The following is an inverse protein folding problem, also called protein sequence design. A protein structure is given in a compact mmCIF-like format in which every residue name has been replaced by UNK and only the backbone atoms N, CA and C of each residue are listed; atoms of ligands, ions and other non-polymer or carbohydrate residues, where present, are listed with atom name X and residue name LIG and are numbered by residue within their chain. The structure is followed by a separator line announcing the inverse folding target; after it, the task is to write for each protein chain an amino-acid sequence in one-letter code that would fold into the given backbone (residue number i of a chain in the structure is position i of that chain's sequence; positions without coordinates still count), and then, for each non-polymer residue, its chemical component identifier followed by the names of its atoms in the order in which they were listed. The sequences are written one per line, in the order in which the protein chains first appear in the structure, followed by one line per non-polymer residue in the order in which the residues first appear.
data_IF_541985818804
#
_entry.id   IF_541985818804
#
_cell.length_a   1.000
_cell.length_b   1.000
_cell.length_c   1.000
_cell.angle_alpha   90.00
_cell.angle_beta   90.00
_cell.angle_gamma   90.00
#
_symmetry.space_group_name_H-M   'P 1'
#
loop_
_entity.id
_entity.type
_entity.pdbx_description
1 polymer ?
#
# COMPACT_ATOMS: atom_id res chain seq x y z
N UNK A 1 23.05 -21.29 45.77
CA UNK A 1 22.15 -20.70 46.46
C UNK A 1 21.57 -19.22 45.30
N UNK A 2 20.54 -19.49 44.89
CA UNK A 2 19.44 -18.32 45.35
C UNK A 2 19.57 -16.73 45.15
N UNK A 3 19.08 -16.15 44.28
CA UNK A 3 17.42 -15.99 44.04
C UNK A 3 17.53 -14.75 42.87
N UNK A 4 16.26 -15.38 42.28
CA UNK A 4 14.89 -14.24 42.25
C UNK A 4 15.67 -12.36 41.20
N UNK A 5 14.76 -11.98 40.21
CA UNK A 5 13.34 -12.55 39.74
C UNK A 5 13.24 -11.28 38.69
N UNK A 6 11.95 -12.10 37.43
CA UNK A 6 11.58 -10.80 36.77
C UNK A 6 11.86 -11.24 35.11
N UNK A 7 11.53 -11.99 34.92
CA UNK A 7 11.25 -11.80 33.20
C UNK A 7 9.82 -12.21 33.01
N UNK A 8 8.96 -11.23 32.93
CA UNK A 8 7.40 -10.92 32.47
C UNK A 8 6.96 -11.92 31.61
N UNK A 9 6.18 -13.08 32.25
CA UNK A 9 5.02 -14.19 32.02
C UNK A 9 4.27 -13.57 30.92
N UNK A 10 4.26 -12.87 29.66
CA UNK A 10 3.06 -12.95 29.56
C UNK A 10 2.24 -14.45 28.57
N UNK A 11 2.01 -15.22 29.96
CA UNK A 11 0.97 -16.65 29.83
C UNK A 11 -0.35 -15.32 29.57
N UNK A 12 -1.21 -15.16 28.70
CA UNK A 12 -2.21 -14.90 28.24
C UNK A 12 -2.90 -15.81 28.14
N UNK A 13 -4.04 -16.17 29.08
CA UNK A 13 -4.41 -17.86 29.02
C UNK A 13 -5.76 -17.36 27.88
N UNK A 14 -5.12 -18.25 27.03
CA UNK A 14 -6.33 -18.13 25.68
C UNK A 14 -7.41 -19.13 26.13
N UNK A 15 -8.42 -18.81 27.13
CA UNK A 15 -9.34 -19.27 27.40
C UNK A 15 -10.35 -18.14 27.28
N UNK A 16 -11.02 -17.94 26.55
CA UNK A 16 -11.69 -16.74 25.67
C UNK A 16 -11.42 -16.30 24.30
N UNK A 17 -11.63 -17.61 23.71
CA UNK A 17 -10.82 -16.94 22.04
C UNK A 17 -11.82 -17.48 20.87
N UNK A 18 -13.44 -17.26 21.24
CA UNK A 18 -13.91 -17.51 20.07
C UNK A 18 -14.03 -15.95 19.23
N UNK A 19 -13.54 -14.89 19.68
CA UNK A 19 -14.25 -13.76 19.54
C UNK A 19 -13.22 -12.99 18.61
N UNK A 20 -11.75 -13.06 18.27
CA UNK A 20 -10.33 -12.99 17.79
C UNK A 20 -10.36 -13.52 16.70
N UNK A 21 -10.90 -14.83 16.18
CA UNK A 21 -10.93 -14.79 14.50
C UNK A 21 -11.73 -13.94 13.81
N UNK A 22 -12.95 -13.33 14.26
CA UNK A 22 -13.71 -12.69 13.34
C UNK A 22 -13.12 -11.44 13.52
N UNK A 23 -12.01 -10.85 13.79
CA UNK A 23 -11.38 -9.77 13.59
C UNK A 23 -10.65 -9.60 12.58
N UNK A 24 -9.76 -10.81 12.38
CA UNK A 24 -9.05 -11.07 11.48
C UNK A 24 -9.80 -11.20 9.61
N UNK A 25 -10.62 -12.03 10.04
CA UNK A 25 -11.27 -12.25 8.55
C UNK A 25 -11.76 -10.65 8.08
N UNK A 26 -12.13 -10.08 8.93
CA UNK A 26 -12.81 -8.80 8.19
C UNK A 26 -11.46 -7.70 8.31
N UNK A 27 -10.61 -8.12 8.16
CA UNK A 27 -9.71 -7.04 8.03
C UNK A 27 -9.00 -7.77 6.87
N UNK A 28 -8.97 -9.37 7.01
CA UNK A 28 -8.52 -9.70 5.22
C UNK A 28 -9.41 -9.23 4.49
N UNK A 29 -10.83 -9.86 4.84
CA UNK A 29 -11.95 -9.35 4.05
C UNK A 29 -12.10 -8.26 3.42
N UNK A 30 -11.66 -6.92 4.10
CA UNK A 30 -11.80 -5.37 3.85
C UNK A 30 -10.38 -5.26 2.76
N UNK A 31 -9.45 -5.81 3.33
CA UNK A 31 -8.54 -6.15 2.39
C UNK A 31 -8.89 -6.17 1.07
N UNK A 32 -9.02 -7.54 0.71
CA UNK A 32 -9.46 -8.20 -0.77
C UNK A 32 -10.19 -7.42 -1.19
N UNK A 33 -11.51 -7.07 -0.54
CA UNK A 33 -12.51 -5.98 -1.32
C UNK A 33 -11.87 -4.93 -1.77
N UNK A 34 -10.98 -4.24 -1.13
CA UNK A 34 -9.89 -2.55 -1.51
C UNK A 34 -8.92 -3.49 -2.81
N UNK A 35 -8.43 -4.27 -2.67
CA UNK A 35 -7.22 -5.63 -3.99
C UNK A 35 -8.55 -5.52 -4.99
N UNK A 36 -9.81 -5.93 -4.53
CA UNK A 36 -10.87 -6.45 -5.90
C UNK A 36 -11.28 -4.64 -6.75
N UNK A 37 -11.52 -3.92 -5.76
CA UNK A 37 -11.78 -2.44 -6.40
C UNK A 37 -10.74 -1.87 -6.74
N UNK A 38 -9.26 -2.21 -6.59
CA UNK A 38 -8.18 -1.79 -7.16
C UNK A 38 -8.76 -2.85 -8.77
N UNK A 39 -8.31 -3.60 -8.29
CA UNK A 39 -8.64 -4.79 -9.47
C UNK A 39 -9.48 -4.38 -10.54
N UNK A 40 -11.00 -4.07 -10.00
CA UNK A 40 -11.90 -3.59 -11.17
C UNK A 40 -11.54 -2.24 -11.20
N UNK A 41 -10.95 -1.24 -10.54
CA UNK A 41 -10.51 -0.15 -11.26
C UNK A 41 -9.04 -0.32 -12.01
N UNK A 42 -9.08 -1.51 -12.18
CA UNK A 42 -7.74 -1.26 -12.78
C UNK A 42 -7.93 -2.25 -13.88
N UNK A 43 -8.95 -3.28 -13.98
CA UNK A 43 -9.48 -3.93 -15.31
C UNK A 43 -10.35 -3.21 -15.78
N UNK A 44 -11.41 -2.13 -15.77
CA UNK A 44 -11.65 -0.46 -16.57
C UNK A 44 -10.24 -0.25 -17.39
N UNK A 45 -9.35 -0.53 -16.56
CA UNK A 45 -8.06 0.28 -17.38
C UNK A 45 -7.07 -1.44 -17.96
N UNK A 46 -7.07 -1.42 -19.36
CA UNK A 46 -6.36 -2.32 -19.88
C UNK A 46 -4.75 -3.01 -19.30
N UNK A 47 -5.06 -3.41 -18.01
CA UNK A 47 -3.72 -3.26 -17.29
C UNK A 47 -3.78 -5.05 -16.96
N UNK A 48 -3.77 -5.83 -18.16
CA UNK A 48 -3.70 -7.02 -18.02
C UNK A 48 -1.78 -7.27 -18.28
N UNK A 49 -1.11 -6.57 -17.63
CA UNK A 49 0.30 -6.79 -17.60
C UNK A 49 0.39 -6.00 -16.75
N UNK A 50 -0.18 -5.50 -15.20
CA UNK A 50 0.33 -5.73 -14.11
C UNK A 50 0.77 -6.59 -13.64
N UNK A 51 1.23 -7.11 -12.91
CA UNK A 51 2.13 -8.55 -12.02
C UNK A 51 0.89 -8.72 -10.76
N UNK A 52 -0.53 -8.48 -11.33
CA UNK A 52 -1.27 -8.34 -10.21
C UNK A 52 -0.98 -9.91 -9.47
N UNK A 53 -0.44 -11.30 -9.66
CA UNK A 53 -0.13 -11.81 -8.79
C UNK A 53 0.94 -11.36 -7.31
N UNK A 54 1.69 -10.59 -7.71
CA UNK A 54 1.94 -9.59 -6.74
C UNK A 54 1.34 -9.02 -5.55
N UNK A 55 0.23 -8.33 -6.54
CA UNK A 55 -0.84 -7.78 -5.74
C UNK A 55 -1.51 -8.41 -5.03
N UNK A 56 -2.12 -9.64 -5.33
CA UNK A 56 -2.66 -11.00 -4.72
C UNK A 56 -2.53 -11.11 -3.59
N UNK A 57 -0.92 -11.72 -3.76
CA UNK A 57 0.01 -12.60 -2.91
C UNK A 57 0.23 -11.02 -1.58
N UNK A 58 0.02 -9.84 -1.92
CA UNK A 58 0.19 -8.86 -0.85
C UNK A 58 -0.54 -7.94 -0.37
N UNK A 59 -2.06 -8.22 -0.12
CA UNK A 59 -3.32 -7.46 0.09
C UNK A 59 -3.04 -5.86 0.38
N UNK A 60 -2.01 -6.26 1.54
CA UNK A 60 -1.60 -4.86 2.67
C UNK A 60 -1.12 -4.08 1.19
N UNK A 61 -0.08 -4.41 0.09
CA UNK A 61 0.42 -3.18 -0.89
C UNK A 61 -0.43 -3.02 -1.66
N UNK A 62 -1.37 -3.64 -2.01
CA UNK A 62 -2.50 -3.18 -2.47
C UNK A 62 -3.51 -2.04 -2.53
N UNK A 63 -3.42 -2.37 -1.19
CA UNK A 63 -4.39 -1.70 -0.61
C UNK A 63 -3.89 -0.21 -0.57
N UNK A 64 -2.32 -0.58 0.16
CA UNK A 64 -1.54 1.11 0.56
C UNK A 64 -1.11 1.86 -0.59
N UNK A 65 -1.14 0.93 -2.19
CA UNK A 65 -1.08 1.31 -3.91
C UNK A 65 -2.69 1.89 -4.04
N UNK A 66 -3.63 1.52 -3.75
CA UNK A 66 -4.77 2.06 -4.10
C UNK A 66 -5.49 3.50 -3.28
N UNK A 67 -5.22 2.87 -1.79
CA UNK A 67 -5.32 4.43 -1.36
C UNK A 67 -4.33 5.58 -1.79
N UNK A 68 -3.50 5.37 -1.88
CA UNK A 68 -2.57 6.56 -2.28
C UNK A 68 -2.00 7.25 -3.24
N UNK A 69 -2.98 6.31 -4.54
CA UNK A 69 -3.63 6.79 -5.87
C UNK A 69 -5.20 7.32 -5.73
N UNK A 70 -5.97 7.30 -4.48
CA UNK A 70 -6.88 7.63 -4.61
C UNK A 70 -7.06 8.79 -3.95
N UNK A 71 -6.21 8.79 -2.83
CA UNK A 71 -5.29 10.33 -2.29
C UNK A 71 -4.51 11.61 -3.17
N UNK A 72 -3.96 10.47 -4.07
CA UNK A 72 -4.12 11.59 -5.20
C UNK A 72 -4.89 12.31 -6.10
N UNK A 73 -6.08 11.00 -6.14
CA UNK A 73 -7.42 12.17 -7.38
C UNK A 73 -7.93 12.53 -6.56
N UNK A 74 -8.35 12.81 -4.67
CA UNK A 74 -8.83 13.70 -4.02
C UNK A 74 -7.85 14.84 -3.35
N UNK A 75 -6.83 14.80 -3.74
CA UNK A 75 -6.35 15.98 -3.16
C UNK A 75 -6.77 16.91 -3.16
N UNK A 76 -6.68 18.09 -1.63
CA UNK A 76 -6.23 19.56 -2.23
C UNK A 76 -5.09 20.37 -3.11
N UNK A 77 -5.20 20.78 -4.05
CA UNK A 77 -3.71 20.92 -4.95
C UNK A 77 -3.56 22.78 -4.50
N UNK A 78 -4.23 23.16 -3.81
CA UNK A 78 -4.18 24.53 -2.89
C UNK A 78 -3.60 24.08 -1.94
N UNK A 79 -3.14 22.90 -0.94
CA UNK A 79 -2.94 22.98 0.26
C UNK A 79 -1.13 21.88 -0.28
N UNK A 80 0.10 22.53 -0.07
CA UNK A 80 1.05 22.35 0.21
C UNK A 80 1.39 21.29 0.88
N UNK A 81 1.12 21.37 2.09
CA UNK A 81 0.69 20.27 2.55
C UNK A 81 0.21 18.67 2.65
N UNK A 82 -1.22 19.08 1.94
CA UNK A 82 -1.62 17.97 1.50
C UNK A 82 -1.47 17.17 0.95
N UNK A 83 -0.38 17.97 -0.56
CA UNK A 83 0.40 17.46 -1.72
C UNK A 83 0.93 16.55 -1.60
N UNK A 84 2.26 16.90 -0.06
CA UNK A 84 3.42 16.86 0.59
C UNK A 84 3.35 15.52 1.05
N UNK A 85 2.19 14.82 1.88
CA UNK A 85 1.20 13.84 2.50
C UNK A 85 1.36 13.09 1.55
N UNK A 86 0.52 13.22 0.46
CA UNK A 86 -0.05 12.13 -0.94
C UNK A 86 1.21 12.04 -0.99
N UNK A 87 2.28 12.91 -1.78
CA UNK A 87 3.78 12.45 -2.51
C UNK A 87 4.09 11.45 -1.54
N UNK A 88 4.13 11.32 -0.04
CA UNK A 88 5.03 10.57 0.36
C UNK A 88 4.17 9.61 0.96
N UNK A 89 3.15 9.20 0.61
CA UNK A 89 2.29 7.76 0.61
C UNK A 89 2.49 6.98 -0.69
N UNK A 90 2.37 7.76 -2.08
CA UNK A 90 2.87 7.34 -2.99
C UNK A 90 4.31 6.77 -3.45
N UNK A 91 5.32 7.79 -2.59
CA UNK A 91 6.75 7.46 -2.64
C UNK A 91 6.76 6.09 -1.61
N UNK A 92 6.61 5.87 -0.69
CA UNK A 92 6.64 4.76 -0.16
C UNK A 92 5.38 3.53 -0.84
N UNK A 93 4.83 3.21 -1.15
CA UNK A 93 3.63 2.95 -1.76
C UNK A 93 4.87 1.65 -3.21
N UNK A 94 5.43 3.09 -3.71
CA UNK A 94 6.42 2.38 -4.89
C UNK A 94 7.30 1.80 -4.31
N UNK A 95 8.29 2.27 -3.16
CA UNK A 95 9.13 1.64 -2.90
C UNK A 95 8.76 0.28 -2.12
N UNK A 96 7.94 -0.20 -1.66
CA UNK A 96 7.19 -1.33 -0.98
C UNK A 96 6.52 -2.11 -1.90
N UNK A 97 6.28 -1.73 -3.54
CA UNK A 97 6.22 -2.16 -4.56
C UNK A 97 7.48 -3.02 -5.04
N UNK A 98 8.64 -2.14 -4.97
CA UNK A 98 9.67 -1.92 -5.84
C UNK A 98 10.47 -2.89 -5.01
N UNK A 99 10.31 -3.18 -3.85
CA UNK A 99 11.01 -4.22 -2.68
C UNK A 99 10.35 -5.67 -2.97
N UNK A 100 9.20 -5.33 -2.92
CA UNK A 100 8.74 -6.94 -3.08
C UNK A 100 7.93 -7.30 -4.13
N UNK A 101 8.93 -6.88 -5.26
CA UNK A 101 9.11 -7.32 -6.93
C UNK A 101 10.50 -7.08 -7.29
N UNK A 102 10.53 -5.76 -8.09
CA UNK A 102 11.82 -5.62 -8.87
C UNK A 102 11.42 -3.73 -9.15
N UNK A 103 12.83 -2.77 -9.00
CA UNK A 103 12.40 -1.73 -9.34
C UNK A 103 11.79 -1.40 -10.90
N UNK A 104 12.12 -2.56 -11.83
CA UNK A 104 11.53 -2.43 -12.70
C UNK A 104 10.30 -2.96 -12.95
N UNK A 105 9.56 -3.78 -12.42
CA UNK A 105 8.35 -4.09 -12.34
C UNK A 105 7.30 -2.78 -11.67
N UNK A 106 7.70 -2.35 -10.46
CA UNK A 106 7.02 -1.24 -9.72
C UNK A 106 7.31 -0.23 -11.29
N UNK A 107 8.10 0.45 -11.61
CA UNK A 107 7.65 1.36 -12.90
C UNK A 107 7.29 1.33 -13.58
N UNK A 108 6.91 0.01 -14.61
CA UNK A 108 5.92 -0.75 -15.09
C UNK A 108 4.53 -0.29 -14.77
N UNK A 109 4.31 -0.78 -13.34
CA UNK A 109 3.15 -0.68 -12.78
C UNK A 109 2.35 0.60 -12.92
N UNK A 110 3.95 1.83 -12.34
CA UNK A 110 2.82 3.31 -12.08
C UNK A 110 3.27 3.90 -13.61
N UNK A 111 3.90 3.90 -14.90
CA UNK A 111 3.63 3.56 -16.19
C UNK A 111 2.40 3.18 -16.46
N UNK A 112 1.81 2.34 -16.72
CA UNK A 112 0.74 1.94 -16.53
C UNK A 112 -0.76 2.34 -16.20
N UNK A 113 -0.68 2.44 -14.94
CA UNK A 113 -1.08 3.83 -13.77
C UNK A 113 -1.21 4.61 -14.71
N UNK A 114 -0.04 5.77 -14.64
CA UNK A 114 0.15 7.16 -15.18
C UNK A 114 -0.49 7.47 -16.86
N UNK A 115 -0.16 6.58 -17.48
CA UNK A 115 -1.14 6.61 -18.99
C UNK A 115 -2.65 6.43 -18.55
N UNK A 116 -3.09 5.71 -17.68
CA UNK A 116 -4.80 6.30 -17.48
C UNK A 116 -5.23 7.25 -16.55
N UNK A 117 -4.21 8.02 -15.95
CA UNK A 117 -4.89 9.17 -15.59
C UNK A 117 -5.08 10.26 -15.82
N UNK A 118 -5.97 10.90 -16.90
CA UNK A 118 -6.13 12.18 -17.61
C UNK A 118 -5.60 13.97 -17.01
N UNK A 119 -5.94 13.54 -15.12
CA UNK A 119 -5.58 14.93 -14.89
C UNK A 119 -3.57 15.21 -14.91
N UNK A 120 -3.78 16.55 -15.95
CA UNK A 120 -1.53 16.51 -15.50
C UNK A 120 -1.27 17.02 -13.90
N UNK A 121 -2.11 17.53 -13.17
CA UNK A 121 -1.63 17.63 -12.32
C UNK A 121 -1.39 16.34 -11.05
N UNK A 122 -2.77 15.38 -11.55
CA UNK A 122 -2.42 14.17 -10.21
C UNK A 122 -1.34 13.16 -10.83
N UNK A 123 -1.03 13.18 -12.71
CA UNK A 123 -0.16 12.49 -13.48
C UNK A 123 0.95 13.07 -12.21
N UNK A 124 1.44 14.67 -12.13
CA UNK A 124 2.86 15.10 -11.40
C UNK A 124 3.03 14.41 -10.39
N UNK A 125 1.86 14.97 -9.56
CA UNK A 125 2.11 14.66 -8.48
C UNK A 125 2.50 12.87 -7.90
N UNK A 126 2.27 11.75 -8.78
CA UNK A 126 2.28 10.22 -8.59
C UNK A 126 3.69 10.49 -8.93
N UNK A 127 4.11 11.01 -10.66
CA UNK A 127 5.31 10.96 -10.70
C UNK A 127 6.38 11.40 -9.82
N UNK A 128 6.01 12.59 -8.92
CA UNK A 128 7.02 13.26 -7.85
C UNK A 128 7.24 12.50 -6.88
N UNK A 129 5.72 11.81 -6.29
CA UNK A 129 6.49 10.67 -5.68
C UNK A 129 6.85 9.35 -5.80
N UNK A 130 6.98 8.77 -6.93
CA UNK A 130 7.78 7.70 -7.68
C UNK A 130 9.25 8.41 -7.30
N UNK A 131 9.37 9.52 -8.02
CA UNK A 131 10.98 10.16 -8.27
C UNK A 131 11.35 10.50 -6.61
N UNK A 132 10.31 10.60 -6.12
CA UNK A 132 10.88 10.56 -4.08
C UNK A 132 11.48 9.22 -3.70
N UNK A 133 10.67 8.20 -3.90
CA UNK A 133 10.85 6.78 -3.68
C UNK A 133 12.31 6.40 -3.81
N UNK A 134 12.98 6.97 -4.58
CA UNK A 134 14.49 6.76 -5.40
C UNK A 134 15.40 6.75 -4.31
N UNK A 135 14.88 7.78 -3.39
CA UNK A 135 15.55 8.40 -2.29
C UNK A 135 15.78 7.21 -0.96
N UNK A 136 14.64 6.10 -1.09
CA UNK A 136 14.26 5.72 -0.12
C UNK A 136 14.82 4.57 -0.19
N UNK A 137 15.73 4.19 1.00
CA UNK A 137 16.28 3.01 1.32
C UNK A 137 15.34 1.49 1.13
N UNK A 138 14.42 1.53 1.58
CA UNK A 138 13.49 0.41 1.97
C UNK A 138 11.81 1.05 1.90
N UNK A 139 11.04 0.70 1.70
CA UNK A 139 9.53 0.91 2.28
C UNK A 139 9.72 0.72 3.61
N UNK A 140 8.83 2.23 3.70
CA UNK A 140 8.74 1.86 5.53
C UNK A 140 7.41 1.82 5.83
N UNK A 141 7.75 0.89 6.70
CA UNK A 141 6.61 0.01 7.35
C UNK A 141 5.80 0.40 8.51
#
# INVERSE_FOLDING_TARGET
MKKFLITLACVIVLTGCDSANQMIDKAQDAANQKAVELQNKLEAVDINGLNLELLKNSPQLASQLSASINDALTVDFTSPEAMAAVKNKIANAYSCLAEASSATTAQEVMDKLLANINNSDVKTLIDSGVQKAQSYQSCVK
#
